data_IF_174678291696
#
_entry.id   IF_174678291696
#
_cell.length_a   1.000
_cell.length_b   1.000
_cell.length_c   1.000
_cell.angle_alpha   90.00
_cell.angle_beta   90.00
_cell.angle_gamma   90.00
#
_symmetry.space_group_name_H-M   'P 1'
#
loop_
_entity.id
_entity.type
_entity.pdbx_description
1 polymer ?
#
# COMPACT_ATOMS: atom_id res chain seq x y z
N UNK A 1 -49.38 -29.74 -17.81
CA UNK A 1 -50.26 -28.98 -18.42
C UNK A 1 -49.47 -27.89 -18.58
N UNK A 2 -49.40 -27.72 -19.59
CA UNK A 2 -48.91 -26.63 -20.70
C UNK A 2 -47.62 -25.48 -20.26
N UNK A 3 -46.80 -25.06 -21.14
CA UNK A 3 -46.37 -24.60 -22.43
C UNK A 3 -46.81 -22.81 -22.02
N UNK A 4 -45.17 -22.20 -21.99
CA UNK A 4 -44.52 -21.89 -23.23
C UNK A 4 -44.54 -20.15 -23.71
N UNK A 5 -43.66 -19.41 -24.16
CA UNK A 5 -43.08 -19.16 -24.95
C UNK A 5 -42.24 -18.48 -24.18
N UNK A 6 -41.02 -17.71 -24.89
CA UNK A 6 -39.98 -17.86 -25.68
C UNK A 6 -40.39 -15.81 -26.23
N UNK A 7 -39.81 -14.97 -26.28
CA UNK A 7 -39.18 -14.39 -27.53
C UNK A 7 -38.35 -13.70 -27.35
N UNK A 8 -37.09 -14.31 -27.94
CA UNK A 8 -35.64 -13.33 -29.03
C UNK A 8 -36.23 -11.68 -29.42
N UNK A 9 -34.91 -11.30 -29.44
CA UNK A 9 -34.99 -10.33 -30.15
C UNK A 9 -33.25 -9.84 -30.02
N UNK A 10 -33.04 -10.29 -31.37
CA UNK A 10 -31.97 -9.70 -32.25
C UNK A 10 -32.41 -8.16 -32.61
N UNK A 11 -31.56 -7.22 -32.22
CA UNK A 11 -31.11 -6.08 -33.58
C UNK A 11 -29.61 -5.74 -33.67
N UNK A 12 -28.80 -6.28 -34.64
CA UNK A 12 -28.62 -5.21 -35.52
C UNK A 12 -27.50 -4.39 -35.06
N UNK A 13 -26.34 -4.57 -35.59
CA UNK A 13 -25.01 -4.16 -36.28
C UNK A 13 -25.52 -2.83 -37.06
N UNK A 14 -24.85 -1.45 -36.61
CA UNK A 14 -24.79 -0.63 -38.02
C UNK A 14 -23.09 -0.74 -37.50
N UNK A 15 -22.42 -0.81 -38.85
CA UNK A 15 -20.94 -0.56 -39.30
C UNK A 15 -21.19 0.94 -39.72
N UNK A 16 -20.81 2.34 -39.28
CA UNK A 16 -20.50 3.58 -40.45
C UNK A 16 -18.60 3.54 -40.27
N UNK A 17 -19.00 2.93 -41.81
CA UNK A 17 -17.07 3.68 -42.57
C UNK A 17 -17.79 4.87 -43.10
N UNK A 18 -16.80 5.81 -43.18
CA UNK A 18 -16.77 7.07 -43.73
C UNK A 18 -15.23 7.69 -43.30
N UNK A 19 -14.49 7.50 -44.31
CA UNK A 19 -14.32 8.03 -45.72
C UNK A 19 -12.94 8.71 -45.27
N UNK A 20 -12.13 8.17 -45.84
CA UNK A 20 -10.70 9.28 -46.25
C UNK A 20 -10.89 10.00 -46.97
N UNK A 21 -9.99 11.67 -46.83
CA UNK A 21 -9.88 12.53 -47.83
C UNK A 21 -8.54 12.97 -47.51
N UNK A 22 -8.05 12.80 -48.68
CA UNK A 22 -6.47 13.32 -48.85
C UNK A 22 -6.63 14.58 -49.54
N UNK A 23 -5.93 15.45 -49.49
CA UNK A 23 -5.47 16.58 -49.90
C UNK A 23 -4.02 16.83 -49.47
N UNK A 24 -3.11 16.82 -50.14
CA UNK A 24 -2.30 17.32 -51.24
C UNK A 24 -1.69 18.88 -51.00
N UNK A 25 0.00 18.47 -51.23
CA UNK A 25 0.27 19.95 -51.42
C UNK A 25 -0.13 21.30 -51.20
N UNK A 26 0.74 22.28 -50.58
CA UNK A 26 1.71 23.68 -51.57
C UNK A 26 2.71 23.94 -50.85
N UNK A 27 4.02 23.39 -51.87
CA UNK A 27 4.86 23.83 -51.28
C UNK A 27 5.28 25.65 -51.98
N UNK A 28 5.58 26.41 -50.92
CA UNK A 28 6.21 28.07 -50.89
C UNK A 28 7.37 28.05 -50.63
N UNK A 29 8.24 28.40 -51.24
CA UNK A 29 9.75 29.07 -51.93
C UNK A 29 9.83 30.27 -51.09
N UNK A 30 10.78 30.42 -50.46
CA UNK A 30 11.79 32.18 -50.53
C UNK A 30 11.61 33.02 -49.16
N UNK A 31 12.23 33.04 -48.54
CA UNK A 31 13.23 34.33 -48.50
C UNK A 31 14.36 33.98 -47.57
N UNK A 32 15.58 33.53 -48.28
CA UNK A 32 16.85 33.91 -47.42
C UNK A 32 17.24 35.20 -47.01
N UNK A 33 17.39 35.31 -45.75
CA UNK A 33 17.62 36.62 -44.93
C UNK A 33 19.02 36.08 -44.23
N UNK A 34 20.12 36.29 -44.56
CA UNK A 34 21.91 36.55 -43.83
C UNK A 34 21.28 37.33 -42.79
N UNK A 35 21.51 37.20 -41.74
CA UNK A 35 21.74 37.94 -40.47
C UNK A 35 23.01 37.54 -39.89
N UNK A 36 23.94 38.19 -39.32
CA UNK A 36 24.96 38.02 -38.53
C UNK A 36 25.60 37.02 -37.47
N UNK A 37 26.26 36.53 -37.91
CA UNK A 37 26.79 35.30 -36.28
C UNK A 37 26.92 36.52 -34.73
N UNK A 38 26.36 35.89 -34.36
CA UNK A 38 26.42 36.22 -32.63
C UNK A 38 26.94 34.86 -32.37
N UNK A 39 28.29 34.93 -32.07
CA UNK A 39 29.13 33.66 -31.49
C UNK A 39 28.37 33.67 -30.39
N UNK A 40 27.39 33.49 -29.55
CA UNK A 40 27.20 33.72 -28.19
C UNK A 40 27.00 32.09 -27.76
N UNK A 41 29.15 31.72 -27.36
CA UNK A 41 28.85 30.59 -26.63
C UNK A 41 28.42 30.34 -25.33
N UNK A 42 26.70 29.97 -25.60
CA UNK A 42 26.19 28.95 -25.02
C UNK A 42 26.85 28.04 -24.25
N UNK A 43 27.60 27.50 -22.80
CA UNK A 43 27.66 26.74 -22.00
C UNK A 43 26.59 25.81 -22.18
N UNK A 44 26.30 24.70 -22.70
CA UNK A 44 25.21 23.98 -22.63
C UNK A 44 25.91 22.98 -21.23
N UNK A 45 25.44 23.73 -20.02
CA UNK A 45 25.67 22.74 -18.57
C UNK A 45 24.56 22.02 -18.54
N UNK A 46 25.38 20.81 -19.57
CA UNK A 46 25.01 19.36 -19.01
C UNK A 46 24.50 19.75 -17.54
N UNK A 47 23.55 19.61 -17.23
CA UNK A 47 22.92 18.80 -15.70
C UNK A 47 23.52 17.45 -16.00
N UNK A 48 25.04 17.40 -15.23
CA UNK A 48 25.56 16.23 -14.68
C UNK A 48 24.66 15.63 -13.76
N UNK A 49 23.67 14.66 -13.65
CA UNK A 49 22.75 14.06 -13.15
C UNK A 49 23.66 13.84 -11.88
N UNK A 50 23.05 14.91 -10.54
CA UNK A 50 23.80 14.33 -9.54
C UNK A 50 23.76 13.10 -9.56
N UNK A 51 25.09 12.29 -8.24
CA UNK A 51 24.77 11.05 -8.39
C UNK A 51 23.89 10.76 -7.13
N UNK A 52 22.85 9.83 -7.02
CA UNK A 52 21.95 9.64 -6.05
C UNK A 52 22.38 10.36 -4.87
N UNK A 53 21.49 11.41 -4.45
CA UNK A 53 22.44 11.93 -2.64
C UNK A 53 22.04 11.01 -1.80
N UNK A 54 22.95 9.76 -1.38
CA UNK A 54 22.21 9.23 0.07
C UNK A 54 21.78 10.07 0.78
N UNK A 55 20.95 9.11 1.38
CA UNK A 55 19.95 10.04 2.42
C UNK A 55 20.17 9.50 4.04
N UNK A 56 20.62 10.37 4.42
CA UNK A 56 20.62 10.31 6.09
C UNK A 56 18.92 9.25 6.84
N UNK A 57 19.48 8.65 7.49
CA UNK A 57 18.59 7.69 8.78
C UNK A 57 17.53 8.93 8.79
N UNK A 58 17.76 10.10 9.11
CA UNK A 58 16.62 10.71 9.54
C UNK A 58 15.94 11.66 8.60
N UNK A 59 16.66 11.63 6.90
CA UNK A 59 15.93 12.20 5.90
C UNK A 59 15.27 10.93 5.93
N UNK A 60 15.10 10.17 5.61
CA UNK A 60 14.03 8.40 5.61
C UNK A 60 13.31 8.52 6.04
N UNK A 61 13.25 8.53 7.63
CA UNK A 61 12.33 8.82 8.05
C UNK A 61 11.06 10.09 8.46
N UNK A 62 12.03 11.50 8.04
CA UNK A 62 10.95 12.61 7.76
C UNK A 62 10.02 12.09 6.11
N UNK A 63 10.90 11.53 5.52
CA UNK A 63 10.08 11.05 4.00
C UNK A 63 8.71 9.96 4.22
N UNK A 64 8.74 9.37 5.11
CA UNK A 64 7.39 7.99 5.48
C UNK A 64 6.27 8.96 5.44
N UNK A 65 6.24 9.68 5.91
CA UNK A 65 5.07 10.53 6.26
C UNK A 65 3.98 9.91 7.23
N UNK A 66 4.90 8.77 8.20
CA UNK A 66 4.22 8.86 9.57
C UNK A 66 5.03 9.53 10.91
N UNK A 67 3.71 9.69 11.92
CA UNK A 67 4.41 10.72 12.74
C UNK A 67 5.14 9.76 13.42
N UNK A 68 5.72 10.37 15.01
CA UNK A 68 7.11 9.69 15.51
C UNK A 68 6.42 8.48 16.58
N UNK A 69 4.89 8.60 17.61
CA UNK A 69 4.03 7.84 17.87
C UNK A 69 3.80 6.56 17.21
N UNK A 70 3.51 6.59 15.13
CA UNK A 70 3.10 5.68 14.77
C UNK A 70 4.53 5.09 14.21
N UNK A 71 5.47 5.78 13.89
CA UNK A 71 6.76 4.65 13.59
C UNK A 71 7.13 3.71 14.74
N UNK A 72 7.19 4.65 16.42
CA UNK A 72 6.90 4.19 17.90
C UNK A 72 5.82 2.56 17.61
N UNK A 73 5.02 2.38 17.06
CA UNK A 73 3.90 1.61 17.07
C UNK A 73 4.86 0.38 16.18
N UNK A 74 5.50 0.74 14.82
CA UNK A 74 5.26 -0.17 14.06
C UNK A 74 6.92 -0.88 14.73
N UNK A 75 7.65 -0.32 15.46
CA UNK A 75 9.43 -0.21 15.88
C UNK A 75 8.68 -1.64 17.21
N UNK A 76 7.59 -1.58 17.80
CA UNK A 76 7.20 -2.17 18.45
C UNK A 76 6.10 -3.54 17.59
N UNK A 77 5.93 -3.68 16.35
CA UNK A 77 5.14 -4.60 16.10
C UNK A 77 6.85 -5.14 15.48
N UNK A 78 7.87 -4.76 15.06
CA UNK A 78 8.57 -5.47 14.70
C UNK A 78 9.70 -6.42 15.55
N UNK A 79 9.76 -5.17 17.08
CA UNK A 79 10.54 -6.07 18.24
C UNK A 79 9.49 -7.26 18.41
N UNK A 80 8.20 -7.56 18.40
CA UNK A 80 7.40 -8.70 18.70
C UNK A 80 7.34 -9.66 17.85
N UNK A 81 7.30 -9.62 16.84
CA UNK A 81 7.58 -10.01 15.80
C UNK A 81 9.45 -11.04 15.79
N UNK A 82 10.35 -10.31 16.15
CA UNK A 82 11.83 -10.56 16.14
C UNK A 82 11.57 -11.60 17.99
N UNK A 83 10.68 -11.38 19.10
CA UNK A 83 10.91 -12.35 20.09
C UNK A 83 10.29 -13.44 19.80
N UNK A 84 9.17 -13.78 18.97
CA UNK A 84 8.72 -14.76 18.19
C UNK A 84 9.66 -15.40 17.08
N UNK A 85 10.88 -15.19 16.90
CA UNK A 85 11.86 -15.34 15.88
C UNK A 85 11.36 -15.46 14.33
N UNK A 86 10.60 -14.70 14.58
CA UNK A 86 10.08 -14.38 13.03
C UNK A 86 10.88 -13.36 12.16
N UNK A 87 10.95 -13.58 10.58
CA UNK A 87 11.75 -12.89 9.82
C UNK A 87 11.30 -11.45 9.53
N UNK A 88 12.19 -11.12 8.86
CA UNK A 88 11.73 -9.05 7.82
C UNK A 88 10.34 -9.98 7.26
N UNK A 89 10.17 -10.44 6.42
CA UNK A 89 9.46 -10.69 5.49
C UNK A 89 7.61 -10.35 6.93
N UNK A 90 7.60 -11.75 7.80
CA UNK A 90 6.21 -11.15 8.45
C UNK A 90 6.20 -10.20 9.62
N UNK A 91 7.42 -9.42 9.62
CA UNK A 91 7.47 -8.09 10.44
C UNK A 91 6.78 -7.16 9.49
N UNK A 92 6.99 -6.86 8.57
CA UNK A 92 6.86 -6.70 6.94
C UNK A 92 5.20 -6.27 6.87
N UNK A 93 4.60 -7.55 7.02
CA UNK A 93 3.32 -8.34 6.68
C UNK A 93 2.59 -7.65 7.79
N UNK A 94 3.09 -7.72 9.22
CA UNK A 94 2.15 -7.16 10.23
C UNK A 94 2.13 -5.80 10.39
N UNK A 95 3.18 -5.12 10.27
CA UNK A 95 2.99 -3.53 9.90
C UNK A 95 2.52 -3.14 8.85
N UNK A 96 2.38 -3.67 7.80
CA UNK A 96 1.75 -3.67 6.09
C UNK A 96 0.20 -3.51 6.93
N UNK A 97 -1.25 -4.69 7.93
CA UNK A 97 -1.33 -5.16 8.09
C UNK A 97 -2.18 -3.73 9.06
N UNK A 98 -1.51 -3.56 10.41
CA UNK A 98 -1.41 -2.09 11.03
C UNK A 98 -1.95 -1.03 10.18
N UNK A 99 -0.93 -0.61 9.48
CA UNK A 99 -1.13 0.58 8.66
C UNK A 99 -2.66 0.61 8.03
N UNK A 100 -2.80 -0.47 7.24
CA UNK A 100 -4.32 -0.62 6.79
C UNK A 100 -5.24 -0.80 8.06
N UNK A 101 -5.52 -1.04 8.94
CA UNK A 101 -6.04 -1.26 10.05
C UNK A 101 -6.49 -0.36 10.53
N UNK A 102 -5.51 0.51 11.38
CA UNK A 102 -5.92 1.56 11.68
C UNK A 102 -4.34 3.13 11.59
N UNK A 103 -3.52 2.91 10.54
CA UNK A 103 -2.45 3.54 9.48
C UNK A 103 -1.68 3.97 11.02
N UNK A 104 -1.49 2.62 11.82
CA UNK A 104 -0.23 2.35 12.79
C UNK A 104 -0.99 2.72 14.21
N UNK A 105 -1.33 3.36 14.08
CA UNK A 105 -2.46 4.28 15.37
C UNK A 105 -2.68 3.14 16.57
N UNK A 106 -2.64 3.37 17.82
CA UNK A 106 -3.53 2.27 18.25
C UNK A 106 -4.92 3.16 19.19
N UNK A 107 -6.08 2.55 18.17
CA UNK A 107 -7.06 3.72 18.72
C UNK A 107 -8.25 2.70 19.75
N UNK A 108 -8.56 3.16 20.53
CA UNK A 108 -9.14 2.25 21.66
C UNK A 108 -10.95 2.28 20.87
N UNK A 109 -11.34 2.86 19.59
CA UNK A 109 -12.24 2.57 18.93
C UNK A 109 -12.03 1.52 17.75
N UNK A 110 -13.58 1.33 17.14
CA UNK A 110 -13.29 0.52 15.75
C UNK A 110 -14.73 1.12 15.24
N UNK A 111 -14.78 0.24 14.05
CA UNK A 111 -16.21 0.48 12.89
C UNK A 111 -17.51 0.41 13.36
N UNK A 112 -17.68 -0.20 14.52
CA UNK A 112 -19.37 0.38 15.47
C UNK A 112 -19.44 1.87 15.82
N UNK A 113 -17.95 2.57 16.70
CA UNK A 113 -18.44 3.63 16.51
C UNK A 113 -18.37 4.89 15.72
N UNK A 114 -17.14 4.03 14.47
CA UNK A 114 -17.59 5.46 13.30
C UNK A 114 -18.13 4.93 12.58
N UNK A 115 -18.58 3.70 11.62
CA UNK A 115 -19.38 3.53 10.49
C UNK A 115 -20.68 2.50 10.83
N UNK A 116 -20.89 2.12 12.28
CA UNK A 116 -21.89 1.31 12.81
C UNK A 116 -21.76 0.10 12.04
N UNK A 117 -20.89 -0.65 11.45
CA UNK A 117 -20.41 -1.55 11.25
C UNK A 117 -20.75 -2.85 12.52
N UNK A 118 -21.90 -3.65 11.96
CA UNK A 118 -22.09 -5.38 12.54
C UNK A 118 -21.59 -6.46 12.07
N UNK A 119 -21.06 -7.41 12.93
CA UNK A 119 -21.05 -8.87 12.81
C UNK A 119 -22.05 -9.21 11.47
N UNK A 120 -21.66 -10.43 10.91
CA UNK A 120 -22.14 -11.24 10.41
C UNK A 120 -23.96 -11.74 11.27
N UNK A 121 -23.57 -12.13 12.33
CA UNK A 121 -24.72 -12.35 13.15
C UNK A 121 -25.44 -11.17 13.62
N UNK A 122 -25.13 -10.07 13.31
CA UNK A 122 -25.71 -8.55 13.70
C UNK A 122 -24.99 -7.81 15.16
N UNK A 123 -24.22 -8.44 15.46
CA UNK A 123 -23.43 -8.08 16.76
C UNK A 123 -23.03 -6.82 16.65
N UNK A 124 -22.15 -6.46 17.39
CA UNK A 124 -21.52 -4.95 17.53
C UNK A 124 -20.03 -5.17 17.15
N UNK A 125 -19.27 -4.55 16.16
CA UNK A 125 -18.16 -5.01 16.17
C UNK A 125 -17.38 -4.17 17.29
N UNK A 126 -16.34 -5.13 18.15
CA UNK A 126 -15.72 -4.62 19.68
C UNK A 126 -14.25 -4.41 18.95
N UNK A 127 -13.77 -3.88 17.39
CA UNK A 127 -12.60 -3.30 16.81
C UNK A 127 -11.98 -2.43 17.92
N UNK A 128 -10.99 -3.02 17.85
CA UNK A 128 -9.87 -1.71 18.78
C UNK A 128 -8.54 -2.46 18.52
N UNK A 129 -7.44 -0.94 18.44
CA UNK A 129 -5.83 -1.29 18.64
C UNK A 129 -5.06 -1.25 17.23
N UNK A 130 -3.72 -1.45 16.81
CA UNK A 130 -3.16 -1.08 15.87
C UNK A 130 -4.06 -2.02 14.92
N UNK A 131 -4.32 -3.24 15.32
CA UNK A 131 -4.59 -4.01 14.11
C UNK A 131 -6.25 -4.49 13.98
N UNK A 132 -7.19 -3.36 14.73
CA UNK A 132 -8.78 -3.16 14.96
C UNK A 132 -8.96 -5.26 15.12
N UNK A 133 -8.47 -5.27 16.07
CA UNK A 133 -8.69 -6.63 16.77
C UNK A 133 -9.84 -6.87 17.43
N UNK A 134 -10.87 -7.44 17.66
CA UNK A 134 -11.99 -8.22 17.93
C UNK A 134 -12.29 -8.75 19.57
N UNK A 135 -12.99 -9.21 20.38
CA UNK A 135 -13.16 -9.82 21.53
C UNK A 135 -12.64 -11.44 21.24
N UNK A 136 -12.52 -11.45 20.32
CA UNK A 136 -12.17 -13.22 20.34
C UNK A 136 -10.52 -12.85 20.05
N UNK A 137 -10.38 -11.93 20.08
CA UNK A 137 -8.30 -12.32 20.14
C UNK A 137 -7.58 -12.09 21.57
N UNK A 138 -8.63 -11.51 22.48
CA UNK A 138 -7.76 -11.34 23.28
C UNK A 138 -9.10 -10.11 24.37
N UNK A 139 -8.03 -10.35 25.64
CA UNK A 139 -8.62 -8.71 26.59
C UNK A 139 -8.40 -7.53 25.95
N UNK A 140 -9.38 -6.62 26.93
CA UNK A 140 -9.63 -4.86 25.67
C UNK A 140 -7.99 -4.66 26.05
N UNK A 141 -7.08 -4.84 27.66
CA UNK A 141 -5.91 -4.81 27.71
C UNK A 141 -4.91 -4.82 27.03
N UNK A 142 -5.30 -6.53 26.33
CA UNK A 142 -3.97 -7.17 25.79
C UNK A 142 -4.29 -6.50 24.11
N UNK A 143 -5.48 -6.31 23.74
CA UNK A 143 -5.90 -5.81 22.29
C UNK A 143 -5.21 -4.31 22.07
N UNK A 144 -5.20 -3.86 23.60
CA UNK A 144 -5.04 -1.64 23.81
C UNK A 144 -3.19 -1.89 24.12
N UNK A 145 -2.34 -3.17 23.82
CA UNK A 145 -0.83 -3.05 24.61
C UNK A 145 -0.66 -3.01 23.36
N UNK A 146 0.29 -2.02 22.50
CA UNK A 146 1.22 -2.38 21.24
C UNK A 146 1.88 -4.16 20.67
N UNK A 147 2.52 -4.49 21.98
CA UNK A 147 3.39 -5.27 21.57
C UNK A 147 2.31 -6.38 21.83
N UNK A 148 1.46 -6.78 22.80
CA UNK A 148 0.81 -8.13 22.98
C UNK A 148 -0.41 -7.91 22.18
N UNK A 149 -0.66 -7.26 21.34
CA UNK A 149 -1.68 -7.08 20.22
C UNK A 149 -0.62 -7.63 18.97
N UNK A 150 0.09 -6.99 18.56
CA UNK A 150 1.35 -7.55 17.62
C UNK A 150 1.91 -9.04 17.85
N UNK A 151 1.90 -9.67 18.98
CA UNK A 151 2.12 -11.12 19.36
C UNK A 151 0.74 -11.78 19.12
N UNK A 152 -0.32 -11.57 19.62
CA UNK A 152 -1.55 -11.72 19.10
C UNK A 152 -1.36 -11.85 17.94
N UNK A 153 -1.32 -11.02 16.40
CA UNK A 153 -1.43 -11.77 15.43
C UNK A 153 -0.40 -12.25 14.69
N UNK A 154 0.73 -12.29 15.29
CA UNK A 154 1.76 -13.49 14.66
C UNK A 154 1.09 -14.99 15.35
N UNK A 155 0.39 -14.94 16.10
CA UNK A 155 0.46 -16.19 16.67
C UNK A 155 -0.92 -16.82 15.57
N UNK A 156 -1.59 -15.89 15.82
CA UNK A 156 -2.68 -15.65 14.38
C UNK A 156 -1.96 -16.32 13.21
N UNK A 157 -1.30 -15.45 12.64
CA UNK A 157 -0.46 -15.69 11.42
C UNK A 157 0.02 -16.98 11.17
N UNK A 158 0.83 -17.34 12.34
CA UNK A 158 1.57 -18.62 12.03
C UNK A 158 0.24 -19.98 12.46
N UNK A 159 -0.58 -19.34 13.13
CA UNK A 159 -1.95 -20.63 12.76
C UNK A 159 -2.18 -20.83 11.94
N UNK A 160 -2.67 -19.85 11.21
CA UNK A 160 -3.66 -19.73 10.29
C UNK A 160 -3.32 -19.92 8.28
N UNK A 161 -2.23 -19.76 8.48
CA UNK A 161 -1.30 -19.58 7.32
C UNK A 161 -0.14 -20.30 7.66
N UNK A 162 0.19 -21.52 7.77
CA UNK A 162 1.83 -22.34 7.75
C UNK A 162 2.39 -22.22 6.48
N UNK A 163 1.55 -22.20 5.50
CA UNK A 163 2.20 -21.78 3.81
C UNK A 163 2.92 -20.77 3.31
N UNK A 164 2.53 -19.19 4.17
CA UNK A 164 2.66 -18.07 3.87
C UNK A 164 3.72 -17.45 3.22
N UNK A 165 4.77 -18.48 3.21
CA UNK A 165 5.71 -17.91 2.35
C UNK A 165 5.61 -18.09 1.16
N UNK A 166 4.26 -18.84 0.49
CA UNK A 166 4.43 -18.90 -0.81
C UNK A 166 3.07 -17.94 -1.36
N UNK A 167 2.72 -17.31 -0.16
CA UNK A 167 1.44 -16.51 -0.88
C UNK A 167 1.84 -14.88 -0.91
N UNK A 168 1.18 -13.71 -1.75
CA UNK A 168 1.81 -12.55 -1.79
C UNK A 168 1.23 -12.12 -0.15
N UNK A 169 2.41 -11.00 0.32
CA UNK A 169 1.68 -10.93 1.53
C UNK A 169 0.30 -10.25 1.99
N UNK A 170 -0.12 -9.83 0.73
CA UNK A 170 -1.87 -9.25 1.23
C UNK A 170 -2.78 -10.18 1.15
N UNK A 171 -2.29 -11.55 0.59
CA UNK A 171 -3.18 -12.51 1.08
C UNK A 171 -2.88 -13.32 2.20
N UNK A 172 -1.82 -13.35 3.10
CA UNK A 172 -0.88 -13.30 4.28
C UNK A 172 -2.29 -12.78 5.13
N UNK A 173 -2.12 -11.18 5.10
CA UNK A 173 -2.48 -10.49 5.84
C UNK A 173 -4.05 -10.90 5.91
N UNK A 174 -4.87 -10.79 5.11
CA UNK A 174 -6.33 -11.50 4.80
C UNK A 174 -6.16 -12.64 5.28
N UNK A 175 -5.99 -13.42 5.08
CA UNK A 175 -6.09 -14.35 5.60
C UNK A 175 -6.55 -14.62 7.44
N UNK A 176 -4.84 -13.74 7.88
CA UNK A 176 -4.78 -13.19 9.13
C UNK A 176 -5.91 -12.74 10.18
N UNK A 177 -6.40 -11.55 9.31
CA UNK A 177 -7.46 -10.73 9.48
C UNK A 177 -9.00 -11.25 9.02
N UNK A 178 -9.39 -12.40 8.44
CA UNK A 178 -10.53 -12.26 8.21
C UNK A 178 -11.10 -11.38 7.36
N UNK A 179 -10.75 -10.78 6.58
CA UNK A 179 -11.23 -9.24 6.01
C UNK A 179 -12.55 -9.64 4.56
N UNK A 180 -13.21 -8.93 4.10
CA UNK A 180 -13.98 -9.00 2.83
C UNK A 180 -12.86 -9.06 1.66
N UNK A 181 -11.55 -8.38 1.51
CA UNK A 181 -11.14 -7.69 0.25
C UNK A 181 -9.80 -8.78 0.56
N UNK A 182 -9.24 -9.46 -0.09
CA UNK A 182 -8.06 -9.99 -0.45
C UNK A 182 -6.94 -9.26 -0.44
N UNK A 183 -7.57 -8.32 -1.23
CA UNK A 183 -6.39 -7.29 -1.82
C UNK A 183 -6.44 -5.60 -0.99
N UNK A 184 -7.04 -5.72 -0.21
CA UNK A 184 -7.22 -4.63 1.06
C UNK A 184 -5.89 -4.11 1.54
N UNK A 185 -4.97 -4.66 1.67
CA UNK A 185 -3.91 -4.63 2.40
C UNK A 185 -2.14 -4.30 1.13
N UNK A 186 -2.42 -4.82 -0.36
CA UNK A 186 -1.72 -4.29 -0.96
C UNK A 186 -0.92 -3.19 -1.09
N UNK A 187 -1.85 -2.01 -1.20
CA UNK A 187 -1.58 -0.27 -1.25
C UNK A 187 -0.38 -0.16 -0.12
N UNK A 188 -0.25 -0.68 1.07
CA UNK A 188 0.87 -0.43 1.89
C UNK A 188 1.59 -1.18 2.37
N UNK A 189 2.42 -2.19 1.36
CA UNK A 189 2.94 -2.66 0.96
C UNK A 189 4.27 -1.97 1.26
N UNK A 190 4.31 -1.07 -0.15
CA UNK A 190 5.67 -0.66 0.12
C UNK A 190 6.11 0.38 0.91
N UNK A 191 4.92 1.19 1.73
CA UNK A 191 5.63 2.08 2.99
C UNK A 191 5.23 1.38 4.55
N UNK A 192 5.38 0.13 4.31
CA UNK A 192 5.60 -1.17 5.64
C UNK A 192 7.01 -1.19 4.80
N UNK A 193 7.43 -1.92 3.92
CA UNK A 193 9.27 -2.33 3.54
C UNK A 193 10.02 -1.58 3.98
N UNK A 194 9.58 -0.34 3.39
CA UNK A 194 10.26 1.40 4.00
C UNK A 194 10.65 1.83 5.77
N UNK A 195 9.18 1.29 6.23
CA UNK A 195 9.18 1.77 7.51
C UNK A 195 10.25 0.23 8.26
N UNK A 196 10.08 -1.01 7.52
CA UNK A 196 10.96 -1.89 8.43
C UNK A 196 12.26 -1.63 8.03
N UNK A 197 12.96 -1.49 6.62
CA UNK A 197 14.06 -1.09 6.59
C UNK A 197 14.73 -0.05 7.22
N UNK A 198 13.96 1.19 7.74
CA UNK A 198 14.09 2.08 8.19
C UNK A 198 14.90 1.84 9.83
N UNK A 199 13.51 0.87 10.03
CA UNK A 199 13.44 0.81 11.60
C UNK A 199 15.00 -0.08 12.03
N UNK A 200 15.16 -1.28 11.40
CA UNK A 200 16.24 -2.24 11.26
C UNK A 200 17.45 -1.60 10.73
N UNK A 201 17.57 -0.58 9.94
CA UNK A 201 19.11 -0.37 10.14
C UNK A 201 19.75 0.30 10.97
N UNK A 202 21.13 -0.30 11.49
CA UNK A 202 21.67 0.36 12.16
C UNK A 202 21.70 1.99 11.84
N UNK A 203 22.25 2.98 13.15
CA UNK A 203 22.17 4.42 13.63
C UNK A 203 23.49 4.66 12.51
N UNK A 204 23.70 5.66 11.95
CA UNK A 204 24.31 6.31 11.02
C UNK A 204 24.10 5.59 9.81
N UNK A 205 23.65 4.63 9.24
CA UNK A 205 22.98 3.85 7.86
C UNK A 205 22.91 5.52 6.95
N UNK A 206 23.59 5.12 5.95
CA UNK A 206 23.39 6.26 4.73
C UNK A 206 22.38 5.03 3.99
N UNK A 207 21.31 5.48 3.42
CA UNK A 207 20.30 5.02 2.43
C UNK A 207 20.19 5.51 1.13
N UNK A 208 21.44 4.60 -0.24
CA UNK A 208 21.37 5.23 -1.35
C UNK A 208 20.60 4.37 -2.28
N UNK A 209 20.05 5.32 -3.05
CA UNK A 209 19.20 4.26 -4.17
C UNK A 209 20.42 4.00 -5.44
#
# INVERSE_FOLDING_TARGET
MARAASSSRRRRRRARRGRRTSQASAILLTAVVAAPLLVGGGILLAEAATPDACRTHAEVRAGLGYSDEQLAHAQTIIAAGRDLGLGERDQTIAVMTAAGESSLRNLDYGDWETARVTNPDGSRTTSIGLFQQQDGWGTRDERLDPHTAATLFYRTLIARVPDRDALPPTQVAHRTQVNLDPEHYERYWDDAVAIVDWATAPPGTLHCD
#
